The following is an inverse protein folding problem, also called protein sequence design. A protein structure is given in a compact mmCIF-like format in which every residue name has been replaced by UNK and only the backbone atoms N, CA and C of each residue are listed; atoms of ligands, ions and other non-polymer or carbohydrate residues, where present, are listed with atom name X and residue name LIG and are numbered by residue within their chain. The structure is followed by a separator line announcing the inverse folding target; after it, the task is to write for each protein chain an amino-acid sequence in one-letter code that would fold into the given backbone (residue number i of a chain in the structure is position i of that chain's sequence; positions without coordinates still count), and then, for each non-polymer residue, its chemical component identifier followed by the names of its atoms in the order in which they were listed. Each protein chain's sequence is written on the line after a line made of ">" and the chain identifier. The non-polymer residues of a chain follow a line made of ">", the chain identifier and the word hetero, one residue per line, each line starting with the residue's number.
data_IF_140070840935
#
_entry.id   IF_140070840935
#
_cell.length_a   1.000
_cell.length_b   1.000
_cell.length_c   1.000
_cell.angle_alpha   90.00
_cell.angle_beta   90.00
_cell.angle_gamma   90.00
#
_symmetry.space_group_name_H-M   'P 1'
#
loop_
_entity.id
_entity.type
_entity.pdbx_description
1 polymer ?
#
# COMPACT_ATOMS: atom_id res chain seq x y z
N UNK A 1 5.21 27.36 -0.72
CA UNK A 1 3.74 26.42 -1.15
C UNK A 1 3.88 24.90 -1.17
N UNK A 2 2.85 24.22 -0.58
CA UNK A 2 2.79 23.25 -0.11
C UNK A 2 2.13 22.51 -1.31
N UNK A 3 2.66 21.70 -1.57
CA UNK A 3 1.92 20.65 -2.88
C UNK A 3 1.03 19.41 -2.22
N UNK A 4 0.62 19.53 -0.90
CA UNK A 4 -0.06 18.46 -0.20
C UNK A 4 -1.34 19.04 0.20
N UNK A 5 -2.34 20.03 -0.04
CA UNK A 5 -3.44 20.59 0.41
C UNK A 5 -4.29 19.82 -0.70
N UNK A 6 -4.31 18.98 -1.29
CA UNK A 6 -5.31 18.28 -1.94
C UNK A 6 -5.54 16.61 -1.51
N UNK A 7 -5.91 16.52 0.13
CA UNK A 7 -6.41 15.57 0.33
C UNK A 7 -8.12 15.54 0.45
N UNK A 8 -8.76 15.09 -0.12
CA UNK A 8 -10.27 15.10 -0.10
C UNK A 8 -10.27 15.69 2.25
N UNK A 9 -10.89 16.22 2.51
CA UNK A 9 -11.77 16.60 3.81
C UNK A 9 -12.72 15.17 3.53
N UNK A 10 -12.32 14.55 5.59
CA UNK A 10 -13.24 13.49 5.72
C UNK A 10 -14.50 13.91 5.99
N UNK A 11 -14.96 15.43 5.98
CA UNK A 11 -16.33 15.52 6.47
C UNK A 11 -16.72 15.17 4.67
N UNK A 12 -16.37 15.41 3.60
CA UNK A 12 -17.09 15.79 2.55
C UNK A 12 -17.13 13.76 2.16
N UNK A 13 -16.72 13.22 2.82
CA UNK A 13 -17.23 11.67 2.35
C UNK A 13 -18.05 11.31 3.29
N UNK A 14 -18.22 11.65 4.34
CA UNK A 14 -19.45 11.59 5.53
C UNK A 14 -20.58 12.19 4.21
N UNK A 15 -20.51 13.48 4.16
CA UNK A 15 -21.69 14.07 3.45
C UNK A 15 -21.77 13.92 2.08
N UNK A 16 -21.01 13.19 1.37
CA UNK A 16 -21.37 12.43 -0.09
C UNK A 16 -22.00 10.88 0.52
N UNK A 17 -21.73 10.63 1.59
CA UNK A 17 -22.51 9.09 1.88
C UNK A 17 -23.73 9.29 2.40
N UNK A 18 -23.49 10.56 2.81
CA UNK A 18 -25.57 10.95 3.85
C UNK A 18 -26.49 11.41 2.82
N UNK A 19 -25.63 11.86 1.48
CA UNK A 19 -26.68 12.30 0.27
C UNK A 19 -26.67 11.03 -0.85
N UNK A 20 -25.89 9.92 -0.84
CA UNK A 20 -26.78 9.05 -1.62
C UNK A 20 -27.33 7.92 -0.85
N UNK A 21 -28.23 7.67 -2.02
CA UNK A 21 -29.93 6.71 -1.85
C UNK A 21 -29.26 5.37 -1.80
N UNK A 22 -29.48 4.52 -1.46
CA UNK A 22 -29.26 2.84 -0.76
C UNK A 22 -28.83 2.40 -2.76
N UNK A 23 -29.70 2.79 -3.53
CA UNK A 23 -28.86 2.33 -4.90
C UNK A 23 -28.04 2.45 -5.50
N UNK A 24 -27.04 3.65 -4.77
CA UNK A 24 -25.92 4.60 -4.77
C UNK A 24 -25.11 3.71 -3.75
N UNK A 25 -25.35 3.55 -3.03
CA UNK A 25 -24.30 2.74 -1.86
C UNK A 25 -23.99 1.42 -2.26
N UNK A 26 -25.20 0.57 -3.26
CA UNK A 26 -25.07 -0.28 -3.92
C UNK A 26 -23.63 -0.20 -4.95
N UNK A 27 -23.69 0.77 -5.90
CA UNK A 27 -23.09 1.02 -6.97
C UNK A 27 -21.31 1.63 -6.50
N UNK A 28 -21.89 2.38 -5.45
CA UNK A 28 -19.82 2.44 -4.42
C UNK A 28 -19.56 1.14 -4.37
N UNK A 29 -19.53 -0.21 -4.73
CA UNK A 29 -18.37 -1.46 -5.04
C UNK A 29 -17.59 -0.74 -6.03
N UNK A 30 -16.34 0.02 -5.19
CA UNK A 30 -15.04 0.05 -5.23
C UNK A 30 -14.58 -1.14 -5.22
N UNK A 31 -14.36 -2.21 -6.18
CA UNK A 31 -13.45 -2.45 -6.70
C UNK A 31 -13.30 -4.24 -6.09
N UNK A 32 -14.33 -4.74 -5.64
CA UNK A 32 -14.39 -6.08 -5.26
C UNK A 32 -14.36 -7.09 -6.48
N UNK A 33 -13.76 -8.43 -5.82
CA UNK A 33 -13.85 -9.39 -6.78
C UNK A 33 -15.39 -9.57 -7.62
N UNK A 34 -15.79 -9.22 -9.01
CA UNK A 34 -16.40 -8.90 -9.77
C UNK A 34 -16.52 -10.64 -10.03
N UNK A 35 -16.91 -11.10 -10.06
CA UNK A 35 -17.88 -12.48 -10.22
C UNK A 35 -17.75 -12.90 -12.49
N UNK A 36 -16.19 -13.36 -13.14
CA UNK A 36 -16.32 -13.60 -13.56
C UNK A 36 -14.53 -12.81 -14.13
N UNK A 37 -14.36 -12.14 -13.06
CA UNK A 37 -12.66 -11.78 -12.85
C UNK A 37 -11.82 -12.57 -12.93
N UNK A 38 -10.60 -12.63 -13.94
CA UNK A 38 -10.09 -13.77 -14.07
C UNK A 38 -8.89 -13.92 -12.62
N UNK A 39 -8.57 -15.34 -12.12
CA UNK A 39 -7.74 -15.29 -10.88
C UNK A 39 -6.37 -14.41 -10.96
N UNK A 40 -5.86 -14.37 -9.27
CA UNK A 40 -5.20 -13.34 -9.53
C UNK A 40 -3.69 -13.69 -10.01
N UNK A 41 -2.48 -13.08 -11.00
CA UNK A 41 -1.97 -14.19 -11.30
C UNK A 41 -0.78 -14.22 -10.44
N UNK A 42 -0.27 -15.19 -9.99
CA UNK A 42 0.48 -15.60 -9.02
C UNK A 42 2.10 -14.46 -10.05
N UNK A 43 2.27 -13.65 -9.48
CA UNK A 43 3.79 -12.89 -9.41
C UNK A 43 4.90 -13.01 -8.57
N UNK A 44 4.90 -14.19 -8.36
CA UNK A 44 6.03 -14.47 -7.04
C UNK A 44 6.00 -13.48 -5.78
N UNK A 45 5.12 -13.27 -5.34
CA UNK A 45 5.45 -11.56 -4.40
C UNK A 45 6.09 -11.98 -3.37
N UNK A 46 6.10 -12.82 -2.71
CA UNK A 46 6.90 -13.35 -1.43
C UNK A 46 8.05 -13.90 -1.83
N UNK A 47 8.05 -14.45 -3.14
CA UNK A 47 10.02 -14.48 -3.25
C UNK A 47 10.63 -13.15 -3.73
N UNK A 48 9.76 -12.46 -4.53
CA UNK A 48 10.40 -10.72 -4.52
C UNK A 48 10.49 -10.43 -3.03
N UNK A 49 9.42 -10.16 -2.48
CA UNK A 49 9.84 -9.46 -0.91
C UNK A 49 10.46 -9.98 -0.24
N UNK A 50 11.71 -11.36 -0.47
CA UNK A 50 12.30 -11.57 0.56
C UNK A 50 13.32 -11.24 -0.37
N UNK A 51 13.60 -11.05 -1.60
CA UNK A 51 14.81 -10.80 -2.19
C UNK A 51 15.06 -9.28 -1.91
N UNK A 52 14.02 -8.58 -1.86
CA UNK A 52 14.48 -7.18 -1.98
C UNK A 52 14.70 -7.01 -0.51
N UNK A 53 14.39 -7.56 0.45
CA UNK A 53 14.59 -7.84 2.02
C UNK A 53 16.17 -7.83 2.14
N UNK A 54 16.17 -8.78 1.49
CA UNK A 54 17.56 -9.72 1.26
C UNK A 54 18.92 -8.30 0.56
N UNK A 55 18.63 -7.82 -0.15
CA UNK A 55 18.93 -7.09 -1.09
C UNK A 55 19.42 -5.79 -0.55
N UNK A 56 18.72 -5.33 0.09
CA UNK A 56 18.85 -4.36 0.94
C UNK A 56 18.93 -3.68 2.38
N UNK A 57 17.96 -4.79 3.39
CA UNK A 57 18.57 -4.75 4.82
C UNK A 57 18.35 -5.99 5.76
N UNK A 58 18.70 -6.72 5.36
CA UNK A 58 19.25 -8.18 5.30
C UNK A 58 20.54 -8.24 5.97
N UNK A 59 21.09 -9.37 6.53
CA UNK A 59 22.47 -9.08 7.87
C UNK A 59 23.53 -8.81 7.30
N UNK A 60 23.49 -9.20 5.47
CA UNK A 60 24.85 -9.00 5.05
C UNK A 60 24.16 -8.53 3.42
N UNK A 61 24.01 -7.54 3.33
CA UNK A 61 22.99 -7.02 2.09
C UNK A 61 24.11 -6.64 0.54
N UNK A 62 23.50 -6.91 -0.10
CA UNK A 62 24.13 -7.52 -1.58
C UNK A 62 24.64 -5.81 -2.15
N UNK A 63 23.74 -5.04 -1.92
CA UNK A 63 23.54 -3.63 -2.22
C UNK A 63 23.63 -2.64 -1.22
N UNK A 64 24.97 -1.74 -1.03
CA UNK A 64 24.72 -0.69 -0.31
C UNK A 64 23.85 0.46 -0.47
N UNK A 65 23.41 1.54 0.61
CA UNK A 65 22.77 2.75 0.83
C UNK A 65 22.89 3.88 -0.77
N UNK A 66 24.15 3.49 -1.00
CA UNK A 66 23.82 3.97 -2.82
C UNK A 66 23.38 3.73 -3.33
N UNK A 67 23.41 2.39 -3.99
CA UNK A 67 22.58 1.77 -4.70
C UNK A 67 21.07 1.90 -4.77
N UNK A 68 20.48 1.67 -3.15
CA UNK A 68 19.08 1.89 -3.00
C UNK A 68 18.58 3.24 -3.98
N UNK A 69 19.46 4.83 -3.09
CA UNK A 69 19.12 5.76 -3.89
C UNK A 69 19.63 5.94 -5.31
N UNK A 70 20.15 4.82 -5.99
CA UNK A 70 20.04 5.10 -8.07
C UNK A 70 18.94 4.73 -8.14
N UNK A 71 18.42 3.57 -7.34
CA UNK A 71 17.55 2.12 -7.97
C UNK A 71 16.00 3.11 -7.53
N UNK A 72 16.18 3.60 -6.70
CA UNK A 72 14.57 4.02 -5.99
C UNK A 72 14.51 5.54 -6.14
N UNK A 73 15.58 6.69 -6.51
CA UNK A 73 15.60 7.89 -5.93
C UNK A 73 15.15 8.28 -4.57
N UNK A 74 15.53 7.03 -3.57
CA UNK A 74 14.67 7.63 -2.69
C UNK A 74 16.54 7.39 -1.52
N UNK A 75 16.76 7.84 -0.43
CA UNK A 75 17.33 7.50 0.77
C UNK A 75 16.85 6.35 1.48
N UNK A 76 17.19 5.34 1.76
CA UNK A 76 16.97 4.15 2.58
C UNK A 76 15.88 4.57 4.03
N UNK A 77 16.92 5.63 4.58
CA UNK A 77 16.58 5.79 6.31
C UNK A 77 15.35 6.75 5.74
N UNK A 78 15.46 7.33 4.97
CA UNK A 78 13.62 8.63 4.17
C UNK A 78 12.63 7.06 4.29
N UNK A 79 12.94 6.04 3.45
CA UNK A 79 11.81 5.00 3.08
C UNK A 79 11.72 4.40 4.69
N UNK A 80 12.89 4.51 5.12
CA UNK A 80 12.19 3.76 6.80
C UNK A 80 12.05 4.67 7.22
N UNK A 81 11.63 5.70 7.35
CA UNK A 81 10.91 6.57 8.17
C UNK A 81 9.32 7.11 7.56
N UNK A 82 9.11 7.16 6.15
CA UNK A 82 7.90 6.91 5.71
C UNK A 82 7.05 5.95 5.95
N UNK A 83 8.30 4.91 6.14
CA UNK A 83 7.18 3.16 6.36
C UNK A 83 6.40 3.08 7.71
N UNK A 84 7.29 3.42 8.52
CA UNK A 84 7.05 3.55 10.00
C UNK A 84 6.29 4.68 9.99
N UNK A 85 6.20 5.70 9.56
CA UNK A 85 5.04 7.05 9.80
C UNK A 85 3.65 6.09 9.20
N UNK A 86 3.30 6.05 8.16
CA UNK A 86 2.43 5.11 7.29
C UNK A 86 1.67 3.83 8.17
N UNK A 87 2.57 3.41 8.62
CA UNK A 87 2.46 2.09 9.59
C UNK A 87 1.94 2.78 10.68
N UNK A 88 2.40 3.67 11.48
CA UNK A 88 1.95 4.25 12.49
C UNK A 88 -0.10 4.80 12.30
N UNK A 89 0.35 5.63 11.07
CA UNK A 89 -1.30 6.02 10.71
C UNK A 89 -2.30 5.28 10.56
N UNK A 90 -1.85 4.03 9.55
CA UNK A 90 -3.00 3.69 8.92
C UNK A 90 -2.68 2.00 9.25
N UNK A 91 -3.54 0.85 10.05
CA UNK A 91 -3.36 -0.46 10.21
C UNK A 91 -3.35 -1.20 8.78
N UNK A 92 -3.87 -0.75 7.71
CA UNK A 92 -3.54 -1.40 6.04
C UNK A 92 -2.52 -1.38 6.25
N UNK A 93 -1.54 -0.38 6.45
CA UNK A 93 -0.43 -1.04 5.57
C UNK A 93 0.33 -2.07 6.80
N UNK A 94 0.06 -2.49 7.81
CA UNK A 94 0.37 -3.74 8.26
C UNK A 94 0.41 -4.78 7.82
N UNK A 95 2.05 -5.70 7.28
CA UNK A 95 1.69 -7.10 6.32
C UNK A 95 0.39 -7.98 7.72
N UNK A 96 -0.73 -8.01 7.09
CA UNK A 96 -1.79 -9.14 8.03
C UNK A 96 -1.08 -10.80 7.18
N UNK A 97 -1.75 -11.92 8.12
CA UNK A 97 -1.52 -13.03 7.81
C UNK A 97 -2.25 -13.03 6.51
N UNK A 98 -1.57 -13.56 5.09
CA UNK A 98 -2.71 -13.92 4.41
C UNK A 98 -4.29 -14.67 4.78
N UNK A 99 -4.86 -14.76 3.77
CA UNK A 99 -6.47 -15.37 4.07
C UNK A 99 -6.58 -16.93 3.99
N UNK A 100 -5.94 -17.56 4.65
CA UNK A 100 -5.59 -19.18 4.31
C UNK A 100 -7.48 -19.47 4.55
N UNK A 101 -7.91 -20.25 3.72
CA UNK A 101 -8.98 -20.54 3.82
C UNK A 101 -9.23 -22.10 4.57
N UNK A 102 -9.15 -22.28 5.82
CA UNK A 102 -9.21 -23.29 5.92
C UNK A 102 -10.53 -24.35 6.18
#
# INVERSE_FOLDING_TARGET
>A
MNFIDLFVDDDTIEQVVAIMDEDDLEQLSWGASRFGRAPAVDRRRELYDQLLYDDYWGPSPIYDHTYFKKHFKLPIELFDEIHERVKAHDAYFEQKRDAVDN
#
